data_IF_303440271209
#
_entry.id   IF_303440271209
#
_cell.length_a   1.000
_cell.length_b   1.000
_cell.length_c   1.000
_cell.angle_alpha   90.00
_cell.angle_beta   90.00
_cell.angle_gamma   90.00
#
_symmetry.space_group_name_H-M   'P 1'
#
loop_
_entity.id
_entity.type
_entity.pdbx_description
1 polymer ?
#
# COMPACT_ATOMS: atom_id res chain seq x y z
N UNK A 1 2.72 -10.97 18.64
CA UNK A 1 1.49 -10.17 18.29
C UNK A 1 0.88 -9.83 17.21
N UNK A 2 0.30 -9.82 16.62
CA UNK A 2 -0.17 -8.99 15.56
C UNK A 2 -0.85 -7.73 15.86
N UNK A 3 -0.18 -6.72 15.36
CA UNK A 3 -0.56 -4.93 15.30
C UNK A 3 -1.18 -4.69 13.98
N UNK A 4 -2.12 -3.86 13.72
CA UNK A 4 -2.88 -3.50 12.66
C UNK A 4 -2.66 -1.84 12.82
N UNK A 5 -2.15 -1.57 11.71
CA UNK A 5 -1.45 -0.04 11.40
C UNK A 5 -2.42 -0.04 10.45
N UNK A 6 -2.90 1.68 10.76
CA UNK A 6 -3.72 2.75 9.46
C UNK A 6 -2.32 3.63 8.98
N UNK A 7 -2.39 3.54 7.81
CA UNK A 7 -1.78 4.69 6.65
C UNK A 7 -2.47 5.54 6.13
N UNK A 8 -2.18 6.73 6.00
CA UNK A 8 -2.80 7.68 5.25
C UNK A 8 -1.76 8.10 4.17
N UNK A 9 -2.29 7.58 3.10
CA UNK A 9 -1.01 7.93 1.57
C UNK A 9 -1.40 8.58 0.87
N UNK A 10 -0.59 9.42 0.63
CA UNK A 10 -0.83 10.49 -0.54
C UNK A 10 -0.06 9.65 -1.89
N UNK A 11 -0.23 9.89 -3.15
CA UNK A 11 0.08 9.68 -4.03
C UNK A 11 -0.14 10.30 -5.75
N UNK A 12 1.11 10.49 -6.30
CA UNK A 12 0.58 10.68 -7.63
C UNK A 12 0.24 9.68 -8.80
N UNK A 13 -0.66 9.75 -9.29
CA UNK A 13 -0.77 8.43 -10.29
C UNK A 13 -0.61 7.97 -11.05
N UNK A 14 -0.01 9.10 -11.82
CA UNK A 14 0.67 9.17 -13.45
C UNK A 14 1.33 8.09 -14.19
N UNK A 15 2.19 7.62 -13.68
CA UNK A 15 3.26 6.65 -13.57
C UNK A 15 2.56 5.47 -13.52
N UNK A 16 1.22 5.19 -12.28
CA UNK A 16 0.62 3.97 -11.99
C UNK A 16 -0.85 3.35 -12.96
N UNK A 17 -1.04 1.79 -12.76
CA UNK A 17 -1.92 1.31 -13.17
C UNK A 17 -3.36 1.29 -11.88
N UNK A 18 -3.05 2.70 -11.89
CA UNK A 18 -4.20 2.28 -10.49
C UNK A 18 -3.45 1.81 -9.06
N UNK A 19 -4.61 1.97 -8.29
CA UNK A 19 -4.34 1.19 -6.99
C UNK A 19 -3.65 -0.15 -6.82
N UNK A 20 -5.14 -1.10 -7.36
CA UNK A 20 -4.73 -2.47 -7.14
C UNK A 20 -3.92 -3.22 -7.79
N UNK A 21 -3.89 -4.07 -7.25
CA UNK A 21 -1.99 -4.79 -8.22
C UNK A 21 -2.79 -5.29 -9.39
N UNK A 22 -2.55 -5.34 -10.69
CA UNK A 22 -3.01 -6.08 -11.48
C UNK A 22 -1.25 -6.71 -12.33
N UNK A 23 -1.29 -7.58 -13.31
CA UNK A 23 -0.12 -8.46 -14.17
C UNK A 23 0.30 -7.52 -15.01
N UNK A 24 -0.74 -6.63 -15.43
CA UNK A 24 -0.56 -5.10 -16.69
C UNK A 24 0.46 -4.09 -16.55
N UNK A 25 1.03 -3.72 -15.51
CA UNK A 25 1.81 -2.65 -15.17
C UNK A 25 1.79 -2.15 -13.54
N UNK A 26 2.88 -1.60 -13.20
CA UNK A 26 2.94 -1.20 -11.69
C UNK A 26 1.72 -0.23 -10.76
N UNK A 27 1.34 -1.13 -9.90
CA UNK A 27 0.33 -0.52 -8.92
C UNK A 27 0.64 0.43 -7.90
N UNK A 28 0.00 1.03 -7.25
CA UNK A 28 0.35 1.96 -5.59
C UNK A 28 0.41 0.73 -5.08
N UNK A 29 -0.96 -0.19 -4.90
CA UNK A 29 -0.59 -1.08 -4.20
C UNK A 29 0.94 -1.80 -3.99
N UNK A 30 0.93 -2.70 -4.79
CA UNK A 30 2.85 -3.08 -5.27
C UNK A 30 3.51 -2.22 -4.37
N UNK A 31 3.56 -0.79 -4.96
CA UNK A 31 4.78 -0.49 -4.56
C UNK A 31 5.28 -0.50 -2.84
N UNK A 32 3.64 -0.13 -2.21
CA UNK A 32 3.46 -0.07 -1.19
C UNK A 32 3.66 -1.15 -0.17
N UNK A 33 3.00 -2.37 -0.75
CA UNK A 33 3.60 -3.62 -0.44
C UNK A 33 5.26 -4.12 -0.41
N UNK A 34 5.76 -3.49 -1.38
CA UNK A 34 6.94 -3.94 -1.46
C UNK A 34 7.57 -3.08 -0.15
N UNK A 35 7.29 -1.66 -0.05
CA UNK A 35 8.16 -0.76 0.91
C UNK A 35 8.13 -1.55 2.64
N UNK A 36 6.49 -1.73 2.90
CA UNK A 36 6.48 -2.68 3.97
C UNK A 36 6.86 -3.55 4.17
N UNK A 37 7.02 -4.50 3.05
CA UNK A 37 7.57 -5.53 3.17
C UNK A 37 9.26 -5.59 3.51
N UNK A 38 10.13 -4.58 3.40
CA UNK A 38 11.34 -4.17 3.43
C UNK A 38 11.42 -4.04 4.99
N UNK A 39 10.63 -2.67 5.31
CA UNK A 39 10.19 -2.31 6.85
C UNK A 39 10.03 -3.25 7.51
N UNK A 40 8.93 -4.54 7.53
CA UNK A 40 8.58 -5.75 8.57
C UNK A 40 9.39 -6.73 8.32
N UNK A 41 10.01 -7.00 7.15
CA UNK A 41 10.82 -8.04 6.94
C UNK A 41 9.81 -9.33 6.75
N UNK A 42 9.12 -9.09 6.32
CA UNK A 42 8.03 -10.37 5.61
C UNK A 42 6.96 -9.84 4.82
N UNK A 43 6.51 -10.42 3.78
CA UNK A 43 5.34 -10.27 3.03
C UNK A 43 4.05 -9.70 3.95
N UNK A 44 3.84 -8.52 3.28
CA UNK A 44 2.76 -7.78 4.03
C UNK A 44 2.10 -7.39 3.09
N UNK A 45 0.52 -8.03 2.94
CA UNK A 45 -0.41 -7.09 2.32
C UNK A 45 -1.41 -5.98 2.47
N UNK A 46 -1.53 -4.92 2.53
CA UNK A 46 -2.77 -3.83 2.34
C UNK A 46 -3.79 -3.75 1.59
N UNK A 47 -4.93 -3.51 2.64
CA UNK A 47 -6.51 -3.20 2.41
C UNK A 47 -6.46 -1.80 2.20
N UNK A 48 -6.61 -1.45 1.36
CA UNK A 48 -7.21 0.05 1.43
C UNK A 48 -8.97 0.30 1.52
N UNK A 49 -9.30 1.50 1.61
CA UNK A 49 -10.57 2.17 1.83
C UNK A 49 -11.33 1.82 0.49
N UNK A 50 -10.80 2.33 -0.59
CA UNK A 50 -11.09 2.07 -1.98
C UNK A 50 -10.21 1.69 -2.85
N UNK A 51 -10.61 2.15 -3.96
CA UNK A 51 -9.56 1.65 -5.54
C UNK A 51 -9.50 3.02 -6.37
N UNK A 52 -8.44 3.45 -6.81
CA UNK A 52 -8.35 3.98 -8.11
C UNK A 52 -8.29 3.68 -9.14
N UNK A 53 -8.77 4.21 -9.94
CA UNK A 53 -8.14 3.83 -11.85
C UNK A 53 -6.50 4.25 -12.05
N UNK A 54 -6.02 4.08 -13.28
CA UNK A 54 -4.54 4.19 -13.88
C UNK A 54 -5.15 5.71 -13.99
N UNK A 55 -3.51 6.63 -13.47
CA UNK A 55 -3.27 7.88 -13.74
C UNK A 55 -4.60 8.92 -12.33
N UNK A 56 -5.05 8.57 -11.64
CA UNK A 56 -5.69 8.76 -10.81
C UNK A 56 -4.88 9.02 -9.15
N UNK A 57 -4.97 10.14 -8.71
CA UNK A 57 -4.66 10.72 -7.94
C UNK A 57 -4.78 10.25 -6.42
N UNK A 58 -4.10 10.62 -4.83
CA UNK A 58 -4.61 10.59 -4.05
C UNK A 58 -4.17 11.49 -2.83
N UNK A 59 -4.79 12.18 -2.13
CA UNK A 59 -4.28 13.21 -1.05
C UNK A 59 -4.25 12.41 0.39
N UNK A 60 -4.70 11.36 0.28
CA UNK A 60 -5.24 10.50 1.96
C UNK A 60 -6.06 9.50 1.56
N UNK A 61 -5.49 8.44 0.80
CA UNK A 61 -5.85 6.80 0.98
C UNK A 61 -5.99 6.42 1.84
N UNK A 62 -6.63 6.13 2.70
CA UNK A 62 -6.67 5.04 3.97
C UNK A 62 -6.48 3.92 3.62
N UNK A 63 -5.27 2.99 4.25
CA UNK A 63 -5.15 1.94 3.76
C UNK A 63 -4.64 1.00 5.56
N UNK A 64 -5.19 -0.26 5.53
CA UNK A 64 -3.90 -0.80 6.68
C UNK A 64 -3.11 -2.09 6.34
N UNK A 65 -2.69 -2.27 6.79
CA UNK A 65 -2.14 -3.89 7.17
C UNK A 65 -1.97 -4.57 8.28
N UNK A 66 -1.49 -5.50 8.33
CA UNK A 66 -1.29 -6.25 10.14
C UNK A 66 -0.18 -6.98 9.50
N UNK A 67 1.25 -7.24 10.75
CA UNK A 67 2.23 -7.81 10.64
C UNK A 67 2.48 -7.63 12.30
N UNK A 68 3.36 -8.91 12.21
CA UNK A 68 4.12 -9.44 13.73
C UNK A 68 5.39 -8.85 13.93
N UNK A 69 5.81 -7.86 12.75
CA UNK A 69 7.07 -7.06 12.91
C UNK A 69 7.23 -6.14 14.20
N UNK A 70 8.45 -6.58 15.17
CA UNK A 70 9.03 -5.60 16.15
C UNK A 70 9.08 -4.37 15.65
N UNK A 71 8.82 -3.95 14.19
CA UNK A 71 9.00 -2.52 14.05
C UNK A 71 8.95 -1.23 15.16
N UNK A 72 9.72 -0.46 15.10
CA UNK A 72 9.45 0.92 16.41
C UNK A 72 8.95 1.36 14.91
N UNK A 73 7.91 2.62 15.77
CA UNK A 73 7.16 3.40 15.09
C UNK A 73 8.34 4.60 14.85
#
# INVERSE_FOLDING_TARGET
>A
MKKKYLLIIEYEGTAYHGWQFQKNGISIQEVVEMALTKITKAETHVLSSGRTDAGVHAEGMAAHFITESKMKP
#
